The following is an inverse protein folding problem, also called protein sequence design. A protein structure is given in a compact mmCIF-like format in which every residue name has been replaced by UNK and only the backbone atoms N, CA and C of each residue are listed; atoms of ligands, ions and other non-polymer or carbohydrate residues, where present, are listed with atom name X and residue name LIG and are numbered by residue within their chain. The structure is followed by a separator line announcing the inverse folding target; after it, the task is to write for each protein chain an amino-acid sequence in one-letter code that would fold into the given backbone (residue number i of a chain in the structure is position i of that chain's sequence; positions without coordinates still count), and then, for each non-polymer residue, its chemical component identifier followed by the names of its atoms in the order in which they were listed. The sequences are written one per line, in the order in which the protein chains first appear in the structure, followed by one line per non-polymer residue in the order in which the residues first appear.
data_IF_042828703085
#
_entry.id   IF_042828703085
#
_cell.length_a   1.000
_cell.length_b   1.000
_cell.length_c   1.000
_cell.angle_alpha   90.00
_cell.angle_beta   90.00
_cell.angle_gamma   90.00
#
_symmetry.space_group_name_H-M   'P 1'
#
loop_
_entity.id
_entity.type
_entity.pdbx_description
1 polymer ?
#
# COMPACT_ATOMS: atom_id res chain seq x y z
N UNK A 1 -5.00 16.40 -3.04
CA UNK A 1 -3.77 15.40 -2.29
C UNK A 1 -4.14 13.90 -2.43
N UNK A 2 -3.73 13.20 -2.24
CA UNK A 2 -4.47 11.93 -2.70
C UNK A 2 -4.38 11.12 -1.21
N UNK A 3 -5.88 10.87 -0.88
CA UNK A 3 -5.73 9.65 0.02
C UNK A 3 -6.15 8.32 -0.23
N UNK A 4 -5.63 7.35 0.15
CA UNK A 4 -5.39 6.24 0.30
C UNK A 4 -6.42 5.69 1.68
N UNK A 5 -7.29 4.37 1.55
CA UNK A 5 -8.01 3.82 2.93
C UNK A 5 -8.44 2.34 2.14
N UNK A 6 -7.85 1.85 3.52
CA UNK A 6 -8.92 0.45 3.86
C UNK A 6 -9.44 0.00 4.63
N UNK A 7 -10.38 -0.87 4.42
CA UNK A 7 -11.17 -1.45 5.87
C UNK A 7 -11.44 -3.12 5.53
N UNK A 8 -11.64 -3.67 6.27
CA UNK A 8 -11.89 -4.97 6.29
C UNK A 8 -13.74 -4.97 6.69
N UNK A 9 -14.04 -5.38 5.79
CA UNK A 9 -15.51 -5.50 6.15
C UNK A 9 -16.01 -6.82 5.72
N UNK A 10 -17.22 -7.17 6.04
CA UNK A 10 -18.50 -8.67 6.07
C UNK A 10 -18.06 -9.41 4.86
N UNK A 11 -17.39 -8.67 3.43
CA UNK A 11 -17.87 -9.06 2.27
C UNK A 11 -16.49 -9.08 1.71
N UNK A 12 -15.72 -8.61 2.64
CA UNK A 12 -14.20 -8.82 2.24
C UNK A 12 -13.35 -7.67 2.12
N UNK A 13 -11.84 -7.31 2.00
CA UNK A 13 -11.37 -6.18 1.95
C UNK A 13 -11.41 -4.59 0.97
N UNK A 14 -11.53 -3.46 1.78
CA UNK A 14 -12.00 -2.62 0.31
C UNK A 14 -10.49 -1.67 0.45
N UNK A 15 -10.10 -1.48 -0.83
CA UNK A 15 -8.60 -0.42 -0.51
C UNK A 15 -9.29 0.45 -1.84
N UNK A 16 -9.34 1.97 -0.88
CA UNK A 16 -9.53 3.16 -2.14
C UNK A 16 -8.24 4.00 -2.48
N UNK A 17 -8.33 4.53 -3.34
CA UNK A 17 -7.48 6.11 -4.04
C UNK A 17 -8.50 6.80 -3.55
N UNK A 18 -8.37 8.04 -3.16
CA UNK A 18 -9.77 9.33 -3.48
C UNK A 18 -11.08 8.39 -3.53
N UNK A 19 -11.27 7.46 -3.05
CA UNK A 19 -12.74 6.93 -3.38
C UNK A 19 -13.00 6.00 -4.23
N UNK A 20 -11.96 5.67 -5.05
CA UNK A 20 -11.70 4.95 -5.90
C UNK A 20 -11.26 3.58 -5.68
N UNK A 21 -11.38 1.78 -6.20
CA UNK A 21 -10.59 0.74 -6.04
C UNK A 21 -9.15 1.41 -6.61
N UNK A 22 -8.84 0.78 -5.27
CA UNK A 22 -6.69 0.99 -5.92
C UNK A 22 -6.32 -0.23 -6.79
N UNK A 23 -5.83 -0.55 -7.69
CA UNK A 23 -5.42 -1.35 -8.40
C UNK A 23 -4.41 -2.19 -7.31
N UNK A 24 -4.45 -3.45 -7.73
CA UNK A 24 -3.23 -4.33 -7.28
C UNK A 24 -1.86 -3.66 -7.83
N UNK A 25 -1.93 -3.68 -9.20
CA UNK A 25 -0.75 -2.98 -10.20
C UNK A 25 0.15 -4.28 -10.38
N UNK A 26 -0.47 -5.84 -10.33
CA UNK A 26 0.50 -6.81 -10.87
C UNK A 26 1.25 -6.85 -12.16
N UNK A 27 0.35 -5.84 -12.88
CA UNK A 27 1.63 -5.56 -14.15
C UNK A 27 2.88 -5.14 -13.63
N UNK A 28 3.07 -4.62 -12.86
CA UNK A 28 4.46 -3.60 -12.40
C UNK A 28 5.10 -4.78 -11.50
N UNK A 29 4.79 -5.70 -10.63
CA UNK A 29 5.14 -6.47 -9.63
C UNK A 29 4.10 -7.89 -9.10
N UNK A 30 4.37 -9.08 -9.16
CA UNK A 30 3.23 -9.92 -8.62
C UNK A 30 4.05 -10.26 -7.57
N UNK A 31 3.93 -9.64 -6.03
CA UNK A 31 4.25 -10.14 -4.74
C UNK A 31 3.48 -11.87 -3.77
N UNK A 32 2.03 -11.21 -4.91
CA UNK A 32 1.44 -12.23 -4.24
C UNK A 32 -0.11 -12.68 -5.41
N UNK A 33 -0.71 -13.55 -5.17
CA UNK A 33 -1.89 -13.92 -6.05
C UNK A 33 -2.98 -13.88 -5.27
N UNK A 34 -2.95 -13.34 -4.02
CA UNK A 34 -3.61 -13.04 -3.16
C UNK A 34 -4.36 -11.97 -2.76
N UNK A 35 -4.50 -11.03 -3.23
CA UNK A 35 -4.76 -9.59 -3.38
C UNK A 35 -4.02 -9.04 -2.01
N UNK A 36 -4.74 -7.51 -1.35
CA UNK A 36 -4.03 -7.24 -0.61
C UNK A 36 -3.98 -7.05 0.82
N UNK A 37 -3.15 -7.13 1.67
CA UNK A 37 -3.59 -7.23 3.15
C UNK A 37 -2.91 -6.04 4.07
N UNK A 38 -2.95 -6.17 5.40
CA UNK A 38 -2.01 -5.31 5.90
C UNK A 38 -2.12 -5.91 7.44
N UNK A 39 -1.65 -5.32 8.88
CA UNK A 39 -1.59 -5.83 9.87
C UNK A 39 -0.31 -6.64 10.45
N UNK A 40 0.29 -6.88 9.11
CA UNK A 40 1.47 -8.48 9.82
C UNK A 40 2.47 -7.56 8.30
N UNK A 41 3.51 -8.32 8.18
CA UNK A 41 4.74 -8.57 7.59
C UNK A 41 4.28 -9.72 6.57
N UNK A 42 4.81 -9.59 5.27
CA UNK A 42 4.47 -10.80 3.99
C UNK A 42 4.05 -10.25 3.03
N UNK A 43 3.67 -11.09 1.56
CA UNK A 43 3.62 -10.80 0.65
C UNK A 43 2.34 -10.02 0.36
N UNK A 44 1.24 -10.33 0.79
CA UNK A 44 0.08 -9.54 0.27
C UNK A 44 0.19 -8.01 0.86
N UNK A 45 0.69 -7.67 1.97
CA UNK A 45 0.45 -6.61 2.72
C UNK A 45 1.76 -5.78 1.72
N UNK A 46 2.90 -6.57 1.14
CA UNK A 46 3.95 -6.13 0.24
C UNK A 46 3.28 -5.64 -1.48
N UNK A 47 2.19 -6.28 -1.38
CA UNK A 47 1.50 -5.65 -2.87
C UNK A 47 0.80 -4.53 -2.44
N UNK A 48 0.27 -4.21 -1.19
CA UNK A 48 -0.51 -3.17 -0.56
C UNK A 48 0.28 -1.87 -0.68
N UNK A 49 1.91 -2.22 -0.55
CA UNK A 49 2.91 -1.34 -0.22
C UNK A 49 3.41 -0.95 -1.79
N UNK A 50 3.21 -1.77 -2.51
CA UNK A 50 3.97 -1.60 -3.98
C UNK A 50 2.75 0.04 -4.83
N UNK A 51 1.19 -1.17 -4.49
CA UNK A 51 0.18 -0.72 -5.22
C UNK A 51 0.21 0.52 -5.11
N UNK A 52 0.13 1.41 -3.58
CA UNK A 52 0.22 2.74 -2.99
C UNK A 52 1.39 3.35 -3.44
N UNK A 53 2.45 2.85 -3.67
CA UNK A 53 3.87 3.36 -4.08
C UNK A 53 3.70 3.59 -5.39
N UNK A 54 3.03 3.19 -6.19
CA UNK A 54 3.59 3.41 -7.97
C UNK A 54 2.01 4.19 -8.06
N UNK A 55 1.22 4.04 -7.45
CA UNK A 55 -0.25 5.19 -7.69
C UNK A 55 0.59 6.89 -7.52
N UNK A 56 0.98 6.25 -6.19
CA UNK A 56 1.42 7.89 -5.59
C UNK A 56 2.55 8.47 -6.28
N UNK A 57 3.90 7.30 -6.45
CA UNK A 57 5.05 8.10 -6.89
C UNK A 57 5.23 8.11 -8.92
N UNK A 58 3.93 7.98 -9.30
CA UNK A 58 4.51 7.23 -10.80
C UNK A 58 5.97 6.62 -11.46
N UNK A 59 6.51 6.10 -10.45
CA UNK A 59 8.01 5.27 -10.84
C UNK A 59 7.20 3.67 -10.04
N UNK A 60 7.80 3.31 -11.48
CA UNK A 60 7.31 2.24 -11.26
C UNK A 60 8.45 1.18 -10.46
N UNK A 61 9.90 1.78 -10.98
CA UNK A 61 11.05 0.96 -10.46
C UNK A 61 11.60 1.31 -8.64
N UNK A 62 10.93 2.28 -8.48
CA UNK A 62 11.12 3.10 -7.56
C UNK A 62 10.30 2.64 -6.50
N UNK A 63 8.94 2.47 -6.58
CA UNK A 63 7.63 1.90 -5.95
C UNK A 63 8.10 0.33 -5.49
N UNK A 64 8.37 -0.42 -6.65
CA UNK A 64 9.32 -1.69 -6.34
C UNK A 64 10.31 -1.75 -5.06
N UNK A 65 11.59 -1.32 -5.59
CA UNK A 65 12.40 -1.45 -4.61
C UNK A 65 12.22 -0.51 -3.08
N UNK A 66 10.74 0.47 -2.77
CA UNK A 66 10.44 0.74 -1.70
C UNK A 66 9.73 -0.24 -0.96
N UNK A 67 9.29 -1.07 -1.73
CA UNK A 67 7.76 -1.64 -1.30
C UNK A 67 7.96 -2.34 -0.13
N UNK A 68 9.49 -3.13 0.19
CA UNK A 68 9.90 -3.63 1.35
C UNK A 68 9.60 -3.13 2.49
N UNK A 69 10.44 -2.28 2.64
CA UNK A 69 11.02 -1.12 3.59
C UNK A 69 9.25 -0.44 4.14
N UNK A 70 8.52 0.10 3.37
CA UNK A 70 7.39 0.56 3.50
C UNK A 70 6.70 -0.09 3.59
N UNK A 71 6.66 -1.82 3.12
CA UNK A 71 5.88 -2.68 4.01
C UNK A 71 5.76 -2.69 5.66
N UNK A 72 6.91 -2.94 5.68
CA UNK A 72 7.78 -3.32 7.17
C UNK A 72 7.41 -2.13 7.82
N UNK A 73 7.67 -0.77 7.46
CA UNK A 73 7.29 0.34 8.57
C UNK A 73 5.90 0.58 8.57
N UNK A 74 5.20 0.52 7.77
CA UNK A 74 3.97 1.01 7.59
C UNK A 74 2.96 0.43 7.13
N UNK A 75 2.37 -0.48 6.60
CA UNK A 75 2.08 -1.82 5.97
C UNK A 75 1.30 -2.28 7.22
N UNK A 76 2.42 -2.59 7.93
CA UNK A 76 2.75 -3.94 9.00
C UNK A 76 2.05 -3.54 10.17
N UNK A 77 1.98 -2.33 10.27
CA UNK A 77 1.43 -1.64 11.60
C UNK A 77 0.18 -0.86 11.30
N UNK A 78 -0.50 -0.85 10.63
CA UNK A 78 -1.76 -0.49 9.96
C UNK A 78 -2.82 -1.14 11.30
N UNK A 79 -3.69 -0.17 11.22
CA UNK A 79 -5.10 -0.76 12.03
C UNK A 79 -5.55 -1.81 10.99
N UNK A 80 -7.44 -2.53 11.39
CA UNK A 80 -8.28 -2.64 10.62
C UNK A 80 -8.78 -2.11 9.25
N UNK A 81 -8.53 -0.74 9.97
CA UNK A 81 -9.52 0.28 9.28
C UNK A 81 -8.51 1.58 9.31
N UNK A 82 -7.68 1.84 8.08
CA UNK A 82 -6.38 2.97 7.66
C UNK A 82 -6.90 3.75 6.79
N UNK A 83 -6.20 4.85 6.93
CA UNK A 83 -6.17 5.85 6.12
C UNK A 83 -4.88 6.86 6.35
N UNK A 84 -4.46 7.06 4.75
CA UNK A 84 -2.88 7.34 4.46
C UNK A 84 -3.00 8.21 3.35
N UNK A 85 -2.68 9.81 3.95
CA UNK A 85 -2.65 10.44 3.07
C UNK A 85 -1.17 10.78 2.13
N UNK A 86 -1.37 11.64 1.14
CA UNK A 86 0.60 11.98 0.25
C UNK A 86 1.08 12.29 1.20
N UNK A 87 1.13 13.31 2.12
CA UNK A 87 1.89 13.55 3.51
C UNK A 87 2.37 13.07 4.40
N UNK A 88 1.28 11.97 4.36
CA UNK A 88 1.79 10.90 5.15
C UNK A 88 2.89 9.60 4.73
N UNK A 89 2.53 10.00 3.84
CA UNK A 89 3.15 8.57 2.37
C UNK A 89 4.73 9.46 2.47
N UNK A 90 4.95 10.76 2.08
CA UNK A 90 5.82 11.30 1.85
C UNK A 90 6.56 11.70 3.23
N UNK A 91 5.87 11.94 4.40
CA UNK A 91 6.54 11.48 5.93
C UNK A 91 7.24 10.39 6.21
N UNK A 92 6.75 9.23 5.84
CA UNK A 92 7.20 8.21 6.26
C UNK A 92 8.61 7.41 5.42
N UNK A 93 8.34 7.64 3.76
CA UNK A 93 9.35 7.63 3.00
C UNK A 93 10.54 8.47 3.28
N UNK A 94 10.51 9.29 4.11
CA UNK A 94 11.60 10.37 4.15
C UNK A 94 12.38 9.61 5.74
N UNK A 95 11.82 8.70 6.45
CA UNK A 95 12.13 7.83 7.15
C UNK A 95 12.76 6.25 7.20
N UNK A 96 12.61 6.32 5.63
CA UNK A 96 13.09 4.87 5.27
C UNK A 96 14.92 4.99 5.19
N UNK A 97 15.57 3.87 5.58
CA UNK A 97 17.19 3.75 4.92
C UNK A 97 17.24 3.90 3.49
#
# INVERSE_FOLDING_TARGET
MKTYQGKRTIDGLVVTVDGKPLSEHYEVHRFTKYGFEWTYEGDSPQQLALAILADYLGDNDKAIRLSEPFMKNVIANLDNDWQLTGPDIDTALRGLP
#
